data_IF_219900647103
#
_entry.id   IF_219900647103
#
_cell.length_a   1.000
_cell.length_b   1.000
_cell.length_c   1.000
_cell.angle_alpha   90.00
_cell.angle_beta   90.00
_cell.angle_gamma   90.00
#
_symmetry.space_group_name_H-M   'P 1'
#
loop_
_entity.id
_entity.type
_entity.pdbx_description
1 polymer ?
#
# COMPACT_ATOMS: atom_id res chain seq x y z
N UNK A 1 -14.46 4.98 9.31
CA UNK A 1 -13.72 4.25 8.94
C UNK A 1 -13.56 4.95 7.40
N UNK A 2 -12.68 5.25 6.79
CA UNK A 2 -13.09 5.53 5.34
C UNK A 2 -13.37 4.71 4.38
N UNK A 3 -14.35 5.04 3.32
CA UNK A 3 -15.00 4.16 2.20
C UNK A 3 -14.03 4.39 1.04
N UNK A 4 -14.06 3.18 0.38
CA UNK A 4 -12.48 3.22 -0.89
C UNK A 4 -13.82 3.03 -1.87
N UNK A 5 -13.81 3.91 -3.45
CA UNK A 5 -14.30 3.79 -4.20
C UNK A 5 -13.56 2.75 -5.12
N UNK A 6 -12.15 1.89 -4.77
CA UNK A 6 -11.41 1.29 -5.31
C UNK A 6 -9.83 1.11 -5.19
N UNK A 7 -8.85 0.20 -5.94
CA UNK A 7 -7.74 0.48 -5.69
C UNK A 7 -7.11 1.22 -6.67
N UNK A 8 -6.29 1.82 -6.34
CA UNK A 8 -5.34 2.56 -7.83
C UNK A 8 -4.62 1.59 -8.22
N UNK A 9 -3.73 2.05 -9.92
CA UNK A 9 -3.20 1.02 -10.68
C UNK A 9 -1.86 0.79 -9.88
N UNK A 10 -1.54 -0.59 -10.09
CA UNK A 10 -0.11 -0.85 -10.02
C UNK A 10 1.21 0.48 -10.48
N UNK A 11 0.41 0.77 -12.09
CA UNK A 11 1.29 1.80 -12.38
C UNK A 11 1.64 3.20 -11.62
N UNK A 12 0.71 3.66 -11.10
CA UNK A 12 0.27 4.52 -9.84
C UNK A 12 0.96 4.43 -9.01
N UNK A 13 0.55 3.12 -8.30
CA UNK A 13 1.20 3.01 -6.91
C UNK A 13 2.54 3.11 -6.96
N UNK A 14 3.44 2.60 -8.00
CA UNK A 14 4.89 2.64 -8.40
C UNK A 14 5.13 3.62 -8.40
N UNK A 15 4.63 5.02 -8.91
CA UNK A 15 5.19 5.89 -8.84
C UNK A 15 4.97 6.82 -7.76
N UNK A 16 3.88 6.83 -6.94
CA UNK A 16 3.09 7.28 -5.51
C UNK A 16 4.42 6.66 -4.55
N UNK A 17 4.98 5.55 -4.80
CA UNK A 17 5.45 4.71 -3.26
C UNK A 17 7.20 5.05 -3.82
N UNK A 18 7.57 5.64 -5.44
CA UNK A 18 8.88 5.94 -5.46
C UNK A 18 9.45 7.70 -5.11
N UNK A 19 8.28 7.98 -5.35
CA UNK A 19 8.30 9.45 -4.87
C UNK A 19 8.70 9.65 -3.59
N UNK A 20 8.24 8.52 -2.63
CA UNK A 20 8.29 8.44 -1.32
C UNK A 20 9.06 7.33 -0.47
N UNK A 21 10.67 7.15 -1.90
CA UNK A 21 11.46 6.71 -1.37
C UNK A 21 11.63 5.22 -1.57
N UNK A 22 10.45 4.60 -1.61
CA UNK A 22 10.48 3.08 -2.01
C UNK A 22 10.92 3.05 -3.27
N UNK A 23 11.88 1.34 -3.18
CA UNK A 23 12.12 0.45 -4.25
C UNK A 23 11.49 -0.63 -4.71
N UNK A 24 11.23 -0.93 -5.71
CA UNK A 24 10.77 -2.85 -5.82
C UNK A 24 12.12 -3.32 -6.28
N UNK A 25 12.39 -4.60 -5.35
CA UNK A 25 13.90 -5.39 -5.83
C UNK A 25 13.63 -6.03 -6.76
N UNK A 26 14.56 -6.24 -7.40
CA UNK A 26 14.73 -7.18 -9.25
C UNK A 26 14.32 -7.83 -8.77
N UNK A 27 14.42 -8.86 -8.03
CA UNK A 27 13.56 -10.71 -7.44
C UNK A 27 12.45 -10.48 -7.31
N UNK A 28 11.66 -9.53 -6.76
CA UNK A 28 10.26 -9.33 -6.71
C UNK A 28 9.42 -8.93 -8.19
N UNK A 29 10.21 -7.63 -9.04
CA UNK A 29 9.84 -7.69 -10.34
C UNK A 29 9.70 -8.67 -10.96
N UNK A 30 10.78 -9.74 -10.85
CA UNK A 30 11.00 -10.67 -12.10
C UNK A 30 9.36 -11.91 -11.28
N UNK A 31 9.38 -12.00 -10.04
CA UNK A 31 8.69 -12.93 -9.42
C UNK A 31 7.27 -12.69 -9.98
N UNK A 32 6.71 -10.96 -10.03
CA UNK A 32 5.30 -10.22 -10.64
C UNK A 32 5.16 -10.90 -11.81
N UNK A 33 6.44 -10.23 -12.46
CA UNK A 33 6.12 -10.27 -14.20
C UNK A 33 6.23 -12.14 -14.33
N UNK A 34 6.72 -13.04 -13.89
CA UNK A 34 6.42 -14.51 -13.80
C UNK A 34 5.02 -15.07 -13.18
N UNK A 35 4.10 -14.33 -12.52
CA UNK A 35 2.96 -14.36 -12.66
C UNK A 35 2.50 -14.45 -10.93
N UNK A 36 3.07 -13.71 -10.31
CA UNK A 36 2.79 -13.74 -8.74
C UNK A 36 2.10 -12.17 -8.55
N UNK A 37 0.90 -12.37 -7.89
CA UNK A 37 0.24 -11.46 -7.92
C UNK A 37 1.14 -10.46 -6.45
N UNK A 38 1.81 -10.87 -6.17
CA UNK A 38 2.73 -10.38 -5.06
C UNK A 38 3.71 -9.11 -5.73
N UNK A 39 3.89 -8.08 -4.95
CA UNK A 39 4.98 -7.16 -5.36
C UNK A 39 5.38 -6.48 -3.98
N UNK A 40 6.92 -6.66 -3.33
CA UNK A 40 7.30 -6.13 -2.61
C UNK A 40 8.23 -4.54 -2.62
N UNK A 41 7.68 -4.04 -1.67
CA UNK A 41 8.29 -2.46 -1.95
C UNK A 41 8.96 -2.28 -0.94
N UNK A 42 10.34 -1.50 -0.84
CA UNK A 42 11.59 -1.80 0.41
C UNK A 42 11.35 -0.01 0.19
N UNK A 43 11.38 0.65 1.52
CA UNK A 43 11.73 1.52 1.71
C UNK A 43 12.70 1.74 2.64
N UNK A 44 13.25 2.91 3.42
CA UNK A 44 14.16 3.07 4.24
C UNK A 44 14.46 2.12 5.79
N UNK A 45 13.39 2.32 6.05
CA UNK A 45 12.95 1.37 7.66
C UNK A 45 12.09 0.09 7.44
N UNK A 46 11.62 0.66 6.58
CA UNK A 46 10.11 -0.69 6.72
C UNK A 46 10.12 -1.49 4.81
N UNK A 47 9.04 -2.41 4.87
CA UNK A 47 9.25 -2.90 3.48
C UNK A 47 7.68 -3.32 3.56
N UNK A 48 6.83 -3.04 2.46
CA UNK A 48 5.36 -3.26 2.09
C UNK A 48 5.28 -4.34 1.47
N UNK A 49 4.60 -5.60 1.70
CA UNK A 49 4.19 -6.30 0.66
C UNK A 49 2.72 -6.67 0.33
N UNK A 50 2.59 -6.22 -1.07
CA UNK A 50 1.43 -5.62 -1.88
C UNK A 50 0.98 -6.60 -2.54
N UNK A 51 -0.57 -6.97 -2.48
CA UNK A 51 -1.10 -8.01 -3.43
C UNK A 51 -1.85 -7.38 -4.24
N UNK A 52 -1.29 -7.33 -5.71
CA UNK A 52 -2.69 -6.85 -6.64
C UNK A 52 -3.00 -6.89 -7.18
N UNK A 53 -3.99 -8.03 -6.70
CA UNK A 53 -5.46 -8.35 -7.08
C UNK A 53 -6.27 -8.48 -5.87
N UNK A 54 -5.74 -8.32 -4.91
CA UNK A 54 -6.79 -8.93 -3.55
C UNK A 54 -6.70 -7.25 -3.26
N UNK A 55 -6.03 -6.33 -3.38
CA UNK A 55 -5.38 -4.93 -3.18
C UNK A 55 -5.60 -5.23 -1.62
N UNK A 56 -4.61 -6.23 -1.22
CA UNK A 56 -4.47 -6.21 0.57
C UNK A 56 -2.60 -5.69 0.64
N UNK A 57 -2.22 -4.99 1.72
CA UNK A 57 -1.05 -4.98 1.96
C UNK A 57 -0.68 -5.51 3.72
N UNK A 58 0.71 -5.73 3.81
CA UNK A 58 1.23 -5.65 5.27
C UNK A 58 2.60 -5.12 5.05
N UNK A 59 2.80 -4.33 6.16
CA UNK A 59 3.92 -3.37 6.17
C UNK A 59 4.69 -4.23 7.33
N UNK A 60 6.19 -4.49 7.38
CA UNK A 60 7.04 -4.53 8.20
C UNK A 60 8.39 -4.01 8.33
N UNK A 61 8.74 -3.61 9.57
CA UNK A 61 9.98 -3.13 9.88
C UNK A 61 11.28 -4.02 9.62
N UNK A 62 11.88 -3.20 8.83
CA UNK A 62 12.82 -3.89 8.00
C UNK A 62 14.34 -4.51 8.83
N UNK A 63 14.13 -4.19 9.84
CA UNK A 63 15.25 -4.24 10.97
C UNK A 63 14.69 -5.69 11.70
N UNK A 64 13.18 -5.78 12.50
CA UNK A 64 12.49 -6.68 13.61
C UNK A 64 12.17 -8.00 12.54
N UNK A 65 12.27 -7.41 11.47
CA UNK A 65 10.97 -8.32 10.68
C UNK A 65 9.34 -8.33 11.04
N UNK A 66 9.16 -7.59 12.53
CA UNK A 66 7.59 -7.91 13.07
C UNK A 66 6.71 -6.89 11.60
N UNK A 67 5.23 -7.64 12.16
CA UNK A 67 3.93 -6.32 11.42
C UNK A 67 4.27 -5.53 12.23
N UNK A 68 4.03 -4.51 11.44
CA UNK A 68 3.58 -3.02 11.59
C UNK A 68 2.28 -3.03 11.59
N UNK A 69 1.47 -3.10 10.58
CA UNK A 69 0.38 -3.20 10.03
C UNK A 69 0.13 -3.75 8.61
N UNK A 70 -1.01 -4.03 8.42
CA UNK A 70 -2.23 -3.75 7.65
C UNK A 70 -3.15 -3.33 6.75
N UNK A 71 -3.71 -3.30 5.76
CA UNK A 71 -4.74 -2.90 5.33
C UNK A 71 -6.13 -2.77 6.24
N UNK A 72 -6.34 -3.58 7.03
CA UNK A 72 -7.26 -3.76 8.02
C UNK A 72 -6.80 -3.63 9.64
N UNK A 73 -5.78 -2.44 9.96
CA UNK A 73 -5.49 -2.26 10.86
C UNK A 73 -5.75 -0.61 11.95
N UNK A 74 -7.18 -0.85 12.16
CA UNK A 74 -7.98 0.60 12.50
C UNK A 74 -7.52 0.87 13.49
N UNK A 75 -6.90 0.70 14.59
CA UNK A 75 -6.12 1.14 15.61
C UNK A 75 -4.91 2.22 14.66
N UNK A 76 -4.53 1.92 13.93
CA UNK A 76 -3.34 2.94 13.59
C UNK A 76 -4.10 3.58 12.42
N UNK A 77 -5.55 4.06 12.16
CA UNK A 77 -6.06 5.20 11.63
C UNK A 77 -5.82 6.74 12.20
N UNK A 78 -5.17 6.91 13.47
CA UNK A 78 -4.59 8.26 13.46
C UNK A 78 -3.12 8.28 12.89
N UNK A 79 -2.21 7.31 12.48
CA UNK A 79 -1.38 7.50 11.86
C UNK A 79 -0.92 7.92 10.79
N UNK A 80 -0.57 9.03 10.63
CA UNK A 80 -0.32 10.01 9.19
C UNK A 80 0.34 8.82 8.14
N UNK A 81 1.38 7.95 8.73
CA UNK A 81 1.88 6.96 7.64
C UNK A 81 1.22 6.10 7.28
N UNK A 82 0.26 5.44 7.71
CA UNK A 82 -0.44 4.47 7.61
C UNK A 82 -1.94 5.03 6.92
N UNK A 83 -2.55 6.32 6.94
CA UNK A 83 -3.49 6.74 6.34
C UNK A 83 -2.47 7.23 4.64
N UNK A 84 -1.80 7.46 4.98
CA UNK A 84 -0.69 8.22 3.43
C UNK A 84 -0.74 6.86 2.46
N UNK A 85 -0.07 5.85 3.12
CA UNK A 85 -0.53 4.44 2.62
C UNK A 85 -2.04 3.97 2.14
N UNK A 86 -2.60 4.21 2.82
CA UNK A 86 -4.27 4.08 2.72
C UNK A 86 -4.73 5.13 1.21
N UNK A 87 -4.15 5.81 1.33
CA UNK A 87 -4.65 6.92 0.22
C UNK A 87 -3.51 6.72 -1.22
N UNK A 88 -2.63 5.83 -1.36
CA UNK A 88 -1.35 5.37 -2.28
C UNK A 88 -2.21 4.17 -2.32
N UNK A 89 -2.33 3.39 -2.17
CA UNK A 89 -3.25 1.81 -2.40
C UNK A 89 -4.98 1.95 -3.10
N UNK A 90 -5.41 2.91 -2.41
CA UNK A 90 -7.00 3.03 -2.49
C UNK A 90 -7.20 4.41 -3.12
N UNK A 91 -8.55 4.66 -3.48
CA UNK A 91 -9.55 5.74 -4.09
C UNK A 91 -9.86 6.14 -3.49
N UNK A 92 -9.77 7.14 -2.52
CA UNK A 92 -11.03 7.48 -1.64
C UNK A 92 -12.51 7.72 -2.37
N UNK A 93 -13.53 6.92 -1.63
CA UNK A 93 -15.09 7.45 -2.25
C UNK A 93 -15.16 8.97 -1.90
N UNK A 94 -15.02 10.01 -2.91
CA UNK A 94 -15.61 11.30 -2.62
C UNK A 94 -17.72 10.77 -1.67
N UNK A 95 -17.67 11.08 -0.92
CA UNK A 95 -19.12 11.48 -0.53
C UNK A 95 -19.27 12.87 -0.99
N UNK A 96 -20.15 12.57 -2.31
CA UNK A 96 -20.81 13.20 -2.29
C UNK A 96 -21.80 14.14 -1.96
N UNK A 97 -21.86 14.80 -1.06
CA UNK A 97 -22.66 15.58 -0.44
C UNK A 97 -24.22 16.18 -0.92
N UNK A 98 -24.75 14.82 -0.93
CA UNK A 98 -26.41 15.37 -1.64
C UNK A 98 -27.10 16.69 -0.93
N UNK A 99 -26.31 17.60 -0.97
CA UNK A 99 -27.40 19.21 -0.57
C UNK A 99 -28.90 18.48 -0.93
N UNK A 100 -29.52 19.16 -0.09
CA UNK A 100 -30.92 18.64 0.34
C UNK A 100 -32.07 19.79 -0.78
#
# INVERSE_FOLDING_TARGET
MKTFKGKRSLAEVKILLRERGYSIPRSSQEQYNQGSDWILFIGKKDRILYNTIAATFTVFDLKTDEVLGTHLSTHLESETWYLDLLNTFYIESEETEHDA
#
